data_IF_687278749073
#
_entry.id   IF_687278749073
#
_cell.length_a   1.000
_cell.length_b   1.000
_cell.length_c   1.000
_cell.angle_alpha   90.00
_cell.angle_beta   90.00
_cell.angle_gamma   90.00
#
_symmetry.space_group_name_H-M   'P 1'
#
loop_
_entity.id
_entity.type
_entity.pdbx_description
1 polymer ?
#
# COMPACT_ATOMS: atom_id res chain seq x y z
N UNK A 1 -21.13 -9.02 -36.21
CA UNK A 1 -21.87 -9.46 -34.99
C UNK A 1 -20.94 -8.96 -33.58
N UNK A 2 -20.46 -8.50 -33.24
CA UNK A 2 -19.22 -8.57 -32.52
C UNK A 2 -19.45 -8.32 -30.59
N UNK A 3 -19.24 -9.50 -30.23
CA UNK A 3 -19.42 -10.16 -28.89
C UNK A 3 -18.54 -8.89 -28.10
N UNK A 4 -18.83 -7.82 -27.63
CA UNK A 4 -18.37 -7.00 -26.61
C UNK A 4 -18.37 -7.74 -25.69
N UNK A 5 -17.45 -8.19 -24.89
CA UNK A 5 -17.41 -9.17 -23.66
C UNK A 5 -17.10 -7.70 -22.78
N UNK A 6 -18.45 -7.89 -21.84
CA UNK A 6 -18.53 -6.56 -20.62
C UNK A 6 -17.41 -6.96 -19.80
N UNK A 7 -16.44 -6.58 -19.62
CA UNK A 7 -15.23 -6.87 -18.71
C UNK A 7 -15.79 -5.95 -16.88
N UNK A 8 -16.55 -6.87 -16.75
CA UNK A 8 -17.22 -6.59 -15.36
C UNK A 8 -15.87 -7.64 -14.70
N UNK A 9 -14.74 -6.58 -14.44
CA UNK A 9 -13.80 -6.77 -13.64
C UNK A 9 -13.90 -7.62 -12.49
N UNK A 10 -13.08 -8.63 -12.27
CA UNK A 10 -13.68 -10.40 -11.82
C UNK A 10 -13.15 -8.99 -9.68
N UNK A 11 -13.71 -9.50 -8.80
CA UNK A 11 -13.39 -8.37 -7.31
C UNK A 11 -11.60 -9.31 -7.06
N UNK A 12 -11.19 -8.41 -6.66
CA UNK A 12 -9.30 -9.02 -6.77
C UNK A 12 -9.13 -9.93 -5.47
N UNK A 13 -9.05 -11.06 -5.97
CA UNK A 13 -8.56 -12.24 -4.90
C UNK A 13 -7.95 -11.70 -3.33
N UNK A 14 -8.69 -11.59 -2.25
CA UNK A 14 -7.72 -10.98 -1.48
C UNK A 14 -7.19 -12.21 -0.20
N UNK A 15 -7.54 -14.06 -0.68
CA UNK A 15 -6.90 -14.69 0.32
C UNK A 15 -5.70 -14.60 0.24
N UNK A 16 -5.28 -14.45 1.80
CA UNK A 16 -4.19 -14.37 2.45
C UNK A 16 -3.87 -13.08 2.90
N UNK A 17 -4.30 -12.20 2.35
CA UNK A 17 -4.46 -10.98 3.18
C UNK A 17 -5.30 -10.87 5.07
N UNK A 18 -4.64 -10.31 5.76
CA UNK A 18 -5.07 -10.18 6.86
C UNK A 18 -5.37 -8.68 7.41
N UNK A 19 -6.47 -8.42 7.91
CA UNK A 19 -7.50 -6.94 8.28
C UNK A 19 -7.47 -6.57 9.37
N UNK A 20 -6.69 -5.80 10.13
CA UNK A 20 -7.30 -5.44 11.37
C UNK A 20 -9.22 -5.28 11.55
N UNK A 21 -9.71 -4.56 12.71
CA UNK A 21 -10.99 -5.21 12.97
C UNK A 21 -11.22 -3.15 12.16
N UNK A 22 -12.65 -3.55 11.46
CA UNK A 22 -13.02 -2.02 11.04
C UNK A 22 -12.30 -1.70 9.60
N UNK A 23 -11.04 -2.15 9.35
CA UNK A 23 -10.51 -1.49 8.05
C UNK A 23 -11.02 -1.99 6.85
N UNK A 24 -11.63 -2.54 6.71
CA UNK A 24 -12.27 -3.30 5.39
C UNK A 24 -13.43 -1.76 5.27
N UNK A 25 -14.59 -1.58 6.58
CA UNK A 25 -15.06 -0.44 6.41
C UNK A 25 -14.75 1.04 6.18
N UNK A 26 -13.38 1.57 6.42
CA UNK A 26 -12.62 2.46 6.13
C UNK A 26 -11.89 2.54 4.81
N UNK A 27 -11.64 1.24 4.33
CA UNK A 27 -10.86 1.32 2.72
C UNK A 27 -11.72 2.35 1.98
N UNK A 28 -12.70 2.70 2.09
CA UNK A 28 -13.15 3.97 0.87
C UNK A 28 -12.42 5.09 0.51
N UNK A 29 -12.03 5.29 2.11
CA UNK A 29 -11.37 6.61 2.37
C UNK A 29 -10.45 6.78 1.74
N UNK A 30 -9.45 5.45 1.32
CA UNK A 30 -8.50 6.01 0.75
C UNK A 30 -7.87 5.00 -0.96
N UNK A 31 -9.50 4.90 -1.39
CA UNK A 31 -9.55 4.69 -2.56
C UNK A 31 -9.54 6.47 -3.63
N UNK A 32 -9.40 7.16 -2.79
CA UNK A 32 -9.46 8.50 -3.57
C UNK A 32 -8.08 8.91 -3.14
N UNK A 33 -7.59 10.17 -3.88
CA UNK A 33 -6.24 10.63 -4.09
C UNK A 33 -5.32 10.60 -2.43
N UNK A 34 -4.56 9.82 -2.26
CA UNK A 34 -3.91 9.72 -0.51
C UNK A 34 -2.31 10.21 -1.32
N UNK A 35 -1.65 10.13 -0.05
CA UNK A 35 -0.18 10.38 0.10
C UNK A 35 -0.04 8.70 0.47
N UNK A 36 1.16 8.29 -0.47
CA UNK A 36 1.76 6.87 0.28
C UNK A 36 3.25 7.32 0.88
N UNK A 37 3.22 7.25 2.05
CA UNK A 37 4.83 6.81 2.59
C UNK A 37 5.48 5.37 2.40
N UNK A 38 6.75 5.22 1.97
CA UNK A 38 7.10 4.32 1.42
C UNK A 38 8.28 4.31 2.87
N UNK A 39 8.25 3.11 3.06
CA UNK A 39 9.32 2.56 4.39
C UNK A 39 10.44 1.39 3.39
N UNK A 40 11.69 2.02 3.02
CA UNK A 40 12.80 2.32 2.48
C UNK A 40 13.56 0.49 3.21
N UNK A 41 12.48 -0.41 3.38
CA UNK A 41 12.82 -1.92 4.62
C UNK A 41 13.12 -2.69 4.34
N UNK A 42 13.24 -2.96 2.55
CA UNK A 42 13.03 -4.46 1.74
C UNK A 42 14.10 -4.24 0.82
N UNK A 43 15.42 -4.38 1.11
CA UNK A 43 16.29 -4.46 -0.22
C UNK A 43 15.83 -5.03 -1.42
N UNK A 44 15.84 -4.26 -2.16
CA UNK A 44 15.13 -4.50 -3.92
C UNK A 44 15.89 -5.50 -4.74
N UNK A 45 17.19 -5.95 -4.15
CA UNK A 45 17.78 -7.02 -5.06
C UNK A 45 17.39 -7.83 -5.20
N UNK A 46 16.54 -8.54 -4.44
CA UNK A 46 15.45 -9.89 -4.46
C UNK A 46 14.15 -10.01 -5.29
N UNK A 47 13.96 -8.95 -5.77
CA UNK A 47 12.79 -8.77 -6.53
C UNK A 47 13.37 -7.48 -8.03
N UNK A 48 14.74 -8.09 -8.22
CA UNK A 48 14.98 -7.90 -9.66
C UNK A 48 14.61 -6.57 -10.32
N UNK A 49 14.57 -5.77 -9.80
CA UNK A 49 13.86 -4.35 -9.64
C UNK A 49 15.07 -3.60 -9.23
N UNK A 50 15.77 -2.26 -9.89
CA UNK A 50 16.39 -2.04 -8.92
C UNK A 50 16.56 -1.15 -8.21
N UNK A 51 15.08 -0.24 -8.21
CA UNK A 51 14.51 0.68 -7.31
C UNK A 51 12.96 0.46 -7.41
N UNK A 52 12.38 0.31 -6.78
CA UNK A 52 10.66 0.36 -6.46
C UNK A 52 10.57 1.99 -7.30
N UNK A 53 10.14 2.00 -8.55
CA UNK A 53 10.25 3.32 -9.37
C UNK A 53 8.35 3.34 -9.55
N UNK A 54 7.80 3.23 -8.63
CA UNK A 54 6.02 3.64 -7.99
C UNK A 54 5.74 1.76 -7.81
N UNK A 55 5.31 1.66 -6.65
CA UNK A 55 4.05 0.53 -6.65
C UNK A 55 3.29 0.56 -8.37
N UNK A 56 3.19 1.62 -8.71
CA UNK A 56 2.36 1.38 -10.08
C UNK A 56 3.00 0.37 -11.18
N UNK A 57 4.43 0.59 -11.32
CA UNK A 57 5.24 -0.08 -12.32
C UNK A 57 5.61 -1.27 -11.75
N UNK A 58 5.84 -1.42 -10.80
CA UNK A 58 6.86 -2.67 -9.98
C UNK A 58 5.48 -4.43 -9.91
N UNK A 59 4.51 -4.21 -9.97
CA UNK A 59 3.22 -4.33 -9.30
C UNK A 59 1.90 -4.89 -10.05
N UNK A 60 1.82 -3.58 -10.73
CA UNK A 60 0.50 -3.95 -11.60
C UNK A 60 1.30 -4.24 -13.15
N UNK A 61 0.24 -4.45 -13.99
CA UNK A 61 0.48 -4.49 -15.20
C UNK A 61 0.71 -3.25 -16.38
N UNK A 62 1.47 -2.58 -16.50
CA UNK A 62 2.00 -1.61 -16.71
C UNK A 62 0.67 -0.82 -17.79
N UNK A 63 0.48 0.42 -17.49
CA UNK A 63 -0.40 1.15 -18.14
C UNK A 63 -1.80 0.69 -18.24
N UNK A 64 -1.67 -0.04 -17.17
CA UNK A 64 -3.64 -0.66 -16.69
C UNK A 64 -4.29 0.59 -16.13
N UNK A 65 -5.47 0.89 -16.25
CA UNK A 65 -5.94 1.61 -15.61
C UNK A 65 -6.06 1.78 -13.88
N UNK A 66 -5.48 0.67 -13.56
CA UNK A 66 -5.24 0.78 -11.97
C UNK A 66 -3.74 1.47 -11.27
N UNK A 67 -2.61 1.37 -12.50
CA UNK A 67 -1.72 1.72 -12.55
C UNK A 67 -1.36 2.78 -12.89
N UNK A 68 -2.42 3.80 -13.79
CA UNK A 68 -2.83 5.23 -13.94
C UNK A 68 -3.66 5.93 -12.89
N UNK A 69 -3.71 4.91 -12.47
CA UNK A 69 -4.71 5.92 -11.26
C UNK A 69 -4.11 5.88 -9.75
N UNK A 70 -3.26 4.56 -9.36
CA UNK A 70 -2.24 4.72 -8.44
C UNK A 70 -1.09 5.74 -8.65
N UNK A 71 -0.25 5.94 -9.75
CA UNK A 71 0.97 6.67 -10.46
C UNK A 71 0.95 7.80 -9.89
N UNK A 72 -0.99 8.60 -9.76
CA UNK A 72 -0.92 10.14 -9.59
C UNK A 72 -1.36 10.29 -7.77
N UNK A 73 -0.57 9.43 -7.40
CA UNK A 73 -0.89 9.30 -5.79
C UNK A 73 1.15 10.32 -5.61
N UNK A 74 1.25 11.13 -4.92
CA UNK A 74 2.75 11.29 -4.20
C UNK A 74 2.86 10.22 -3.56
N UNK A 75 4.15 10.04 -3.63
CA UNK A 75 5.09 8.91 -3.26
C UNK A 75 6.46 9.90 -2.03
N UNK A 76 6.13 9.52 -0.52
CA UNK A 76 7.29 9.80 -0.20
C UNK A 76 7.93 8.73 0.33
N UNK A 77 9.65 8.83 -0.21
CA UNK A 77 10.57 7.54 0.38
C UNK A 77 10.99 7.73 1.56
N UNK A 78 11.06 7.11 2.26
CA UNK A 78 11.71 6.81 4.07
C UNK A 78 12.33 5.89 4.47
N UNK A 79 13.79 6.40 4.67
CA UNK A 79 15.08 4.90 5.23
C UNK A 79 15.46 5.51 6.26
N UNK A 80 16.71 4.94 6.99
CA UNK A 80 16.68 4.96 8.41
C UNK A 80 17.43 5.99 8.83
N UNK A 81 18.22 6.81 8.01
CA UNK A 81 18.40 8.14 8.34
C UNK A 81 17.89 9.13 7.67
N UNK A 82 16.37 8.83 7.71
CA UNK A 82 15.70 10.18 7.26
C UNK A 82 15.07 10.64 8.67
N UNK A 83 14.18 11.82 9.22
CA UNK A 83 13.98 11.69 9.95
C UNK A 83 12.54 11.03 9.93
N UNK A 84 11.94 10.62 11.34
CA UNK A 84 10.64 10.10 11.16
C UNK A 84 9.68 10.73 10.99
N UNK A 85 9.35 12.03 11.10
CA UNK A 85 8.15 12.94 10.63
C UNK A 85 8.25 13.34 9.08
N UNK A 86 7.99 12.76 8.43
CA UNK A 86 7.79 12.76 6.82
C UNK A 86 6.44 13.81 6.54
N UNK A 87 6.89 15.05 5.73
CA UNK A 87 6.56 16.17 6.10
C UNK A 87 5.18 15.86 4.70
N UNK A 88 3.99 15.60 5.33
CA UNK A 88 2.52 15.44 4.75
C UNK A 88 1.64 16.73 4.57
N UNK A 89 0.91 16.62 3.32
CA UNK A 89 -0.23 17.61 2.91
C UNK A 89 -1.47 17.43 4.24
N UNK A 90 -1.55 18.21 4.94
CA UNK A 90 -2.43 17.99 5.89
C UNK A 90 -4.20 17.68 5.72
N UNK A 91 -4.51 17.41 4.44
CA UNK A 91 -6.25 16.70 3.92
C UNK A 91 -5.92 15.58 3.70
N UNK A 92 -4.73 15.06 2.85
CA UNK A 92 -4.85 13.84 2.27
C UNK A 92 -4.83 12.39 3.30
N UNK A 93 -6.03 11.60 2.84
CA UNK A 93 -5.40 9.98 3.30
C UNK A 93 -3.97 9.33 3.32
N UNK A 94 -2.96 8.88 4.27
CA UNK A 94 -1.71 8.35 3.90
C UNK A 94 -2.01 7.17 4.01
N UNK A 95 -1.19 6.43 3.33
CA UNK A 95 -1.07 4.56 3.56
C UNK A 95 0.61 4.47 3.76
N UNK A 96 0.80 4.05 4.77
CA UNK A 96 2.37 3.93 4.90
C UNK A 96 2.50 2.54 4.26
N UNK A 97 3.26 1.68 3.65
CA UNK A 97 3.77 0.57 3.12
C UNK A 97 5.03 0.46 3.75
N UNK A 98 5.24 -1.04 4.08
CA UNK A 98 6.90 -1.61 4.34
C UNK A 98 6.65 -2.97 5.00
N UNK A 99 8.06 -2.96 5.00
CA UNK A 99 8.01 -4.92 5.61
C UNK A 99 8.86 -5.19 6.94
N UNK A 100 8.59 -5.96 8.42
CA UNK A 100 8.91 -5.61 9.45
C UNK A 100 8.34 -4.91 10.32
N UNK A 101 7.31 -3.83 9.64
CA UNK A 101 6.41 -3.18 10.55
C UNK A 101 6.38 -3.41 11.67
N UNK A 102 6.82 -2.60 12.93
CA UNK A 102 6.13 -3.20 13.99
C UNK A 102 7.66 -3.95 14.81
N UNK A 103 8.36 -4.46 14.01
CA UNK A 103 9.46 -5.50 14.51
C UNK A 103 10.99 -4.01 14.81
N UNK A 104 10.39 -3.50 13.70
CA UNK A 104 11.63 -2.58 13.24
C UNK A 104 11.28 -0.97 13.70
N UNK A 105 12.57 -0.58 15.02
CA UNK A 105 12.47 0.88 15.49
C UNK A 105 12.30 2.10 14.84
N UNK A 106 12.59 2.47 14.28
CA UNK A 106 13.04 3.29 13.53
C UNK A 106 11.58 3.16 11.97
N UNK A 107 10.76 1.99 11.92
CA UNK A 107 9.70 1.87 11.51
C UNK A 107 8.53 2.31 12.19
N UNK A 108 8.53 1.86 13.31
CA UNK A 108 7.84 1.91 14.24
C UNK A 108 7.74 3.56 14.68
N UNK A 109 8.73 4.01 14.65
CA UNK A 109 9.00 5.89 15.07
C UNK A 109 8.01 6.18 13.72
N UNK A 110 7.91 6.26 12.51
CA UNK A 110 7.39 6.69 11.07
C UNK A 110 6.17 6.66 11.22
N UNK A 111 5.40 5.57 11.60
CA UNK A 111 4.05 5.22 11.26
C UNK A 111 3.68 5.89 12.97
N UNK A 112 4.14 5.73 13.94
CA UNK A 112 3.72 6.15 15.03
C UNK A 112 3.54 7.63 14.83
N UNK A 113 4.37 8.79 14.31
CA UNK A 113 4.74 9.90 13.92
C UNK A 113 3.68 10.50 12.45
N UNK A 114 3.24 9.52 11.78
CA UNK A 114 2.34 9.50 10.52
C UNK A 114 1.08 9.46 11.38
N UNK A 115 0.57 8.50 12.41
CA UNK A 115 -0.34 8.35 12.90
C UNK A 115 -0.75 9.55 13.51
N UNK A 116 0.25 10.19 14.21
CA UNK A 116 0.09 11.28 15.07
C UNK A 116 -0.63 12.76 14.84
N UNK A 117 -0.26 12.81 13.63
CA UNK A 117 -0.38 13.82 12.20
C UNK A 117 -2.28 13.71 12.03
N UNK A 118 -2.63 13.28 12.86
CA UNK A 118 -3.84 12.99 12.42
C UNK A 118 -5.03 13.12 11.21
N UNK A 119 -4.45 12.55 10.54
CA UNK A 119 -5.19 11.89 9.45
C UNK A 119 -5.57 10.83 9.42
N UNK A 120 -6.51 10.14 8.16
CA UNK A 120 -6.73 9.04 8.34
C UNK A 120 -4.97 8.02 7.53
N UNK A 121 -5.17 7.65 8.42
CA UNK A 121 -3.44 6.14 8.32
C UNK A 121 -4.05 4.83 7.94
N UNK A 122 -3.17 4.25 6.40
CA UNK A 122 -3.42 3.07 6.65
C UNK A 122 -2.10 2.22 6.62
N UNK A 123 -2.23 1.68 7.54
CA UNK A 123 -0.59 0.74 7.82
C UNK A 123 -0.75 -0.59 6.96
N UNK A 124 0.09 -1.03 6.34
CA UNK A 124 -0.14 -2.16 5.07
C UNK A 124 1.62 -3.17 5.31
N UNK A 125 1.65 -3.99 6.01
CA UNK A 125 2.79 -4.88 6.35
C UNK A 125 2.47 -5.62 4.73
N UNK A 126 3.78 -5.88 4.14
CA UNK A 126 3.60 -6.27 3.06
C UNK A 126 5.08 -7.52 3.20
N UNK A 127 5.52 -7.78 3.95
CA UNK A 127 6.76 -8.87 4.92
C UNK A 127 5.68 -9.92 5.17
N UNK A 128 6.21 -11.06 5.15
CA UNK A 128 6.00 -12.51 6.09
C UNK A 128 6.48 -12.49 7.26
N UNK A 129 7.31 -11.43 8.06
CA UNK A 129 7.56 -10.94 9.87
C UNK A 129 6.37 -10.09 9.84
N UNK A 130 5.63 -10.85 11.10
CA UNK A 130 4.50 -10.18 11.37
C UNK A 130 4.12 -10.01 12.57
N UNK A 131 4.22 -8.21 13.02
CA UNK A 131 3.61 -8.26 14.70
C UNK A 131 2.38 -7.96 14.45
N UNK A 132 1.54 -8.93 15.68
CA UNK A 132 0.15 -8.33 15.76
C UNK A 132 -0.13 -6.79 16.21
N UNK A 133 -1.08 -6.74 15.32
CA UNK A 133 -1.87 -4.92 16.13
C UNK A 133 -1.04 -3.96 15.42
N UNK A 134 -0.33 -4.28 15.04
CA UNK A 134 0.90 -2.94 14.27
C UNK A 134 0.35 -2.56 12.93
N UNK A 135 0.14 -3.31 12.28
CA UNK A 135 -0.55 -2.43 10.56
C UNK A 135 -1.86 -3.46 10.31
N UNK A 136 -2.49 -2.27 9.72
CA UNK A 136 -4.29 -2.44 9.05
C UNK A 136 -4.27 -3.71 8.06
N UNK A 137 -3.43 -3.39 7.47
CA UNK A 137 -3.28 -4.85 6.10
C UNK A 137 -1.76 -5.73 6.08
N UNK A 138 -2.32 -7.11 6.15
CA UNK A 138 -0.70 -7.45 6.21
C UNK A 138 -0.95 -8.32 4.58
N UNK A 139 -0.15 -8.56 3.68
CA UNK A 139 -0.58 -9.10 2.68
C UNK A 139 0.23 -10.78 2.03
N UNK A 140 0.78 -10.56 3.21
CA UNK A 140 1.71 -12.03 3.54
C UNK A 140 2.71 -11.89 2.56
N UNK A 141 3.38 -10.70 1.68
CA UNK A 141 3.92 -11.07 0.75
C UNK A 141 4.33 -9.94 0.10
N UNK A 142 5.69 -9.42 -0.71
CA UNK A 142 6.08 -8.27 -1.16
C UNK A 142 6.38 -8.52 -2.66
N UNK A 143 5.43 -9.74 -3.20
CA UNK A 143 5.69 -10.38 -4.93
C UNK A 143 4.96 -9.35 -5.42
N UNK A 144 5.01 -9.07 -6.68
CA UNK A 144 3.88 -8.57 -7.45
C UNK A 144 2.80 -8.95 -7.55
N UNK A 145 2.42 -9.95 -7.60
CA UNK A 145 1.16 -10.57 -7.33
C UNK A 145 -0.18 -9.85 -5.77
N UNK A 146 0.86 -9.66 -4.83
CA UNK A 146 0.39 -9.18 -3.81
C UNK A 146 0.04 -7.76 -3.70
N UNK A 147 1.41 -7.08 -4.62
CA UNK A 147 1.22 -5.69 -5.08
C UNK A 147 -0.09 -5.44 -5.67
N UNK A 148 -0.20 -6.48 -7.04
CA UNK A 148 -1.47 -6.01 -7.55
C UNK A 148 -2.94 -6.22 -6.87
N UNK A 149 -2.96 -7.29 -6.32
CA UNK A 149 -4.66 -7.13 -5.45
C UNK A 149 -4.35 -6.20 -4.38
N UNK A 150 -3.58 -5.81 -3.80
CA UNK A 150 -3.29 -4.55 -2.95
C UNK A 150 -3.84 -3.32 -3.78
N UNK A 151 -2.84 -3.15 -4.89
CA UNK A 151 -3.15 -1.49 -5.94
C UNK A 151 -4.63 -1.59 -6.41
N UNK A 152 -5.28 -3.14 -6.75
CA UNK A 152 -6.83 -3.47 -7.32
C UNK A 152 -7.36 -3.18 -6.30
N UNK A 153 -7.19 -3.65 -4.47
CA UNK A 153 -8.27 -3.09 -3.74
C UNK A 153 -8.70 -1.29 -3.25
N UNK A 154 -7.08 -1.28 -3.14
CA UNK A 154 -7.20 0.29 -3.21
C UNK A 154 -8.13 1.59 -4.71
N UNK A 155 -7.70 0.76 -5.60
CA UNK A 155 -8.30 1.53 -6.47
C UNK A 155 -9.44 1.30 -6.92
N UNK A 156 -10.24 -0.22 -6.84
CA UNK A 156 -11.58 -0.40 -6.95
C UNK A 156 -12.43 -0.46 -5.87
N UNK A 157 -13.66 -0.10 -5.87
CA UNK A 157 -14.57 -0.95 -4.89
C UNK A 157 -14.62 -2.52 -4.80
N UNK A 158 -14.26 -3.21 -3.74
CA UNK A 158 -15.43 -4.59 -3.54
C UNK A 158 -16.34 -4.14 -4.30
N UNK A 159 -16.66 -5.21 -5.33
CA UNK A 159 -18.39 -4.96 -5.43
C UNK A 159 -18.69 -6.55 -4.54
N UNK A 160 -19.50 -5.52 -4.00
CA UNK A 160 -20.67 -6.70 -2.71
C UNK A 160 -21.27 -7.28 -3.51
#
# INVERSE_FOLDING_TARGET
MTLVADTRTAPADLTGFRFAPGVRAALPAFRTRCTVVRLASLDNERLGVPRWYTLAEAWTDPGSPEDVLWSRNPVIDVDSNDPPEPVLATSAPVIVLGAGLGAIPWQRAVVDAVRALGARVLVVEMGHVIVPGYADIVTGGYGRESGGRLVSLLCRGDAD
#
